data_IF_477374378018
#
_entry.id   IF_477374378018
#
_cell.length_a   1.000
_cell.length_b   1.000
_cell.length_c   1.000
_cell.angle_alpha   90.00
_cell.angle_beta   90.00
_cell.angle_gamma   90.00
#
_symmetry.space_group_name_H-M   'P 1'
#
loop_
_entity.id
_entity.type
_entity.pdbx_description
1 polymer ?
#
# COMPACT_ATOMS: atom_id res chain seq x y z
N UNK A 1 40.23 -37.13 60.21
CA UNK A 1 39.74 -35.54 59.43
C UNK A 1 39.14 -35.75 58.51
N UNK A 2 37.78 -35.53 58.29
CA UNK A 2 37.69 -35.58 57.07
C UNK A 2 38.07 -34.49 55.91
N UNK A 3 37.88 -34.90 54.74
CA UNK A 3 37.72 -34.21 53.41
C UNK A 3 37.89 -34.80 52.10
N UNK A 4 36.92 -35.18 51.07
CA UNK A 4 36.40 -34.56 50.04
C UNK A 4 36.54 -35.23 49.07
N UNK A 5 36.31 -35.93 48.06
CA UNK A 5 36.05 -35.81 46.41
C UNK A 5 35.29 -34.81 46.15
N UNK A 6 35.97 -34.07 44.96
CA UNK A 6 35.00 -33.04 44.39
C UNK A 6 36.01 -33.93 42.63
N UNK A 7 34.89 -34.70 42.41
CA UNK A 7 34.52 -34.73 40.94
C UNK A 7 34.14 -33.40 40.36
N UNK A 8 34.43 -33.02 39.05
CA UNK A 8 34.01 -31.43 38.40
C UNK A 8 33.35 -32.56 37.38
N UNK A 9 31.78 -32.01 36.89
CA UNK A 9 30.83 -32.48 35.99
C UNK A 9 30.83 -31.36 35.58
N UNK A 10 31.76 -30.74 34.02
CA UNK A 10 31.08 -29.87 33.46
C UNK A 10 29.87 -30.24 32.50
N UNK A 11 28.77 -29.63 32.68
CA UNK A 11 27.71 -29.23 31.95
C UNK A 11 27.47 -28.18 32.30
N UNK A 12 27.52 -27.34 30.89
CA UNK A 12 26.30 -25.92 30.37
C UNK A 12 26.11 -26.09 29.05
N UNK A 13 24.90 -26.36 29.00
CA UNK A 13 23.87 -26.02 27.84
C UNK A 13 24.29 -25.25 26.91
N UNK A 14 24.09 -25.94 25.56
CA UNK A 14 23.37 -24.81 24.59
C UNK A 14 22.27 -24.54 24.47
N UNK A 15 21.79 -23.08 24.81
CA UNK A 15 21.05 -22.33 24.85
C UNK A 15 20.63 -22.11 23.30
N UNK A 16 19.22 -23.06 23.05
CA UNK A 16 18.59 -22.95 22.08
C UNK A 16 17.98 -21.78 22.03
N UNK A 17 18.36 -20.52 21.65
CA UNK A 17 17.82 -19.54 20.78
C UNK A 17 17.14 -19.44 20.10
N UNK A 18 15.35 -19.75 21.03
CA UNK A 18 14.50 -19.80 19.47
C UNK A 18 14.71 -18.25 19.58
N UNK A 19 14.63 -18.23 17.82
CA UNK A 19 14.38 -17.24 17.11
C UNK A 19 12.91 -16.56 17.25
N UNK A 20 12.42 -16.07 18.08
CA UNK A 20 11.23 -15.50 18.05
C UNK A 20 11.01 -14.28 17.11
N UNK A 21 10.34 -14.60 16.50
CA UNK A 21 9.68 -13.73 15.58
C UNK A 21 8.62 -13.15 15.97
N UNK A 22 8.53 -11.62 16.09
CA UNK A 22 7.57 -10.46 16.27
C UNK A 22 6.23 -10.99 15.28
N UNK A 23 4.81 -11.66 15.92
CA UNK A 23 4.28 -11.86 14.74
C UNK A 23 2.86 -10.87 14.76
N UNK A 24 2.44 -10.63 13.75
CA UNK A 24 1.35 -9.45 13.50
C UNK A 24 0.74 -9.34 15.04
N UNK A 25 0.72 -8.07 15.71
CA UNK A 25 -0.58 -7.82 16.82
C UNK A 25 -1.36 -7.79 16.76
N UNK A 26 -2.05 -8.76 16.84
CA UNK A 26 -3.79 -8.31 16.47
C UNK A 26 -4.46 -7.06 17.05
N UNK A 27 -3.69 -7.14 18.47
CA UNK A 27 -4.75 -5.81 19.60
C UNK A 27 -4.42 -4.76 18.86
N UNK A 28 -3.39 -4.35 17.81
CA UNK A 28 -3.29 -3.43 17.24
C UNK A 28 -4.81 -2.79 16.87
N UNK A 29 -5.18 -3.72 16.06
CA UNK A 29 -6.66 -3.00 15.27
C UNK A 29 -7.50 -2.49 16.12
N UNK A 30 -7.61 -2.72 17.34
CA UNK A 30 -9.27 -1.77 18.03
C UNK A 30 -8.59 -0.43 18.18
N UNK A 31 -7.47 0.12 18.27
CA UNK A 31 -6.94 1.35 18.68
C UNK A 31 -6.76 2.24 17.22
N UNK A 32 -6.56 1.40 16.03
CA UNK A 32 -6.57 1.55 14.77
C UNK A 32 -7.71 2.28 14.10
N UNK A 33 -8.63 0.70 14.48
CA UNK A 33 -10.13 1.05 13.91
C UNK A 33 -10.49 1.82 14.82
N UNK A 34 -10.80 2.62 16.25
CA UNK A 34 -11.63 3.90 16.86
C UNK A 34 -10.83 5.26 15.91
N UNK A 35 -9.38 4.96 15.75
CA UNK A 35 -8.60 6.10 15.50
C UNK A 35 -9.05 6.73 13.64
N UNK A 36 -9.36 5.94 12.91
CA UNK A 36 -9.72 6.15 11.75
C UNK A 36 -11.57 6.00 11.76
N UNK A 37 -11.77 4.98 12.20
CA UNK A 37 -13.66 5.13 12.14
C UNK A 37 -14.21 4.71 13.67
N UNK A 38 -13.82 5.90 14.35
CA UNK A 38 -14.83 6.07 15.93
C UNK A 38 -16.06 5.68 15.75
N UNK A 39 -16.12 4.23 16.48
CA UNK A 39 -17.64 4.32 16.73
C UNK A 39 -18.47 3.26 15.46
N UNK A 40 -17.61 3.51 14.37
CA UNK A 40 -18.47 2.63 13.40
C UNK A 40 -17.97 1.09 13.16
N UNK A 41 -19.11 0.24 13.25
CA UNK A 41 -18.94 -1.28 12.66
C UNK A 41 -18.59 -1.12 11.36
N UNK A 42 -17.67 -2.58 11.46
CA UNK A 42 -16.83 -2.64 10.47
C UNK A 42 -17.28 -4.29 10.07
N UNK A 43 -18.20 -5.16 9.25
CA UNK A 43 -18.05 -6.57 8.96
C UNK A 43 -16.63 -7.06 8.04
N UNK A 44 -16.57 -7.71 8.26
CA UNK A 44 -15.39 -9.13 7.93
C UNK A 44 -16.24 -9.73 6.70
N UNK A 45 -15.84 -9.55 5.41
CA UNK A 45 -16.51 -9.97 4.47
C UNK A 45 -15.45 -10.83 3.44
N UNK A 46 -15.89 -11.64 2.24
CA UNK A 46 -15.46 -12.18 1.55
C UNK A 46 -15.05 -11.51 0.07
N UNK A 47 -15.91 -11.08 0.02
CA UNK A 47 -15.83 -9.95 -1.39
C UNK A 47 -14.71 -8.89 -1.29
N UNK A 48 -14.12 -8.80 -0.46
CA UNK A 48 -13.22 -7.30 -0.61
C UNK A 48 -11.67 -8.54 0.15
N UNK A 49 -10.64 -8.64 -0.13
CA UNK A 49 -9.58 -9.18 -0.06
C UNK A 49 -8.49 -8.57 -0.28
N UNK A 50 -7.00 -8.89 0.00
CA UNK A 50 -5.85 -8.51 0.36
C UNK A 50 -4.86 -9.55 -0.70
N UNK A 51 -4.25 -9.75 -1.37
CA UNK A 51 -3.26 -10.59 -1.55
C UNK A 51 -1.99 -10.10 -1.18
N UNK A 52 -1.08 -11.17 -1.59
CA UNK A 52 0.34 -10.75 -1.48
C UNK A 52 1.17 -11.93 -0.67
N UNK A 53 2.75 -11.69 -0.41
CA UNK A 53 3.37 -12.70 0.05
C UNK A 53 3.49 -13.18 1.21
N UNK A 54 3.66 -14.10 1.66
CA UNK A 54 3.18 -14.43 3.15
C UNK A 54 4.26 -13.69 3.90
N UNK A 55 6.18 -13.49 3.67
CA UNK A 55 6.88 -12.85 3.84
C UNK A 55 7.18 -11.50 2.63
N UNK A 56 7.50 -10.93 2.63
CA UNK A 56 8.35 -9.65 1.88
C UNK A 56 9.50 -10.25 2.05
N UNK A 57 9.92 -9.62 0.49
CA UNK A 57 11.26 -9.59 0.50
C UNK A 57 12.04 -8.64 1.24
N UNK A 58 11.31 -7.42 1.17
CA UNK A 58 11.76 -5.72 1.28
C UNK A 58 10.49 -5.25 2.04
N UNK A 59 10.49 -5.21 3.37
CA UNK A 59 9.45 -3.89 4.21
C UNK A 59 9.01 -2.47 3.16
N UNK A 60 10.45 -2.07 2.11
CA UNK A 60 10.22 -0.78 1.47
C UNK A 60 9.47 -1.22 0.21
N UNK A 61 9.46 -2.50 -0.03
CA UNK A 61 8.47 -2.56 -1.62
C UNK A 61 7.80 -4.15 -1.27
N UNK A 62 6.63 -4.20 -0.46
CA UNK A 62 5.84 -5.31 -0.22
C UNK A 62 4.95 -5.01 -1.27
N UNK A 63 4.84 -5.90 -2.33
CA UNK A 63 3.18 -6.62 -3.49
C UNK A 63 2.59 -6.67 -3.08
N UNK A 64 1.28 -6.38 -3.20
CA UNK A 64 -0.16 -6.53 -2.52
C UNK A 64 -1.25 -6.59 -3.62
N UNK A 65 -2.18 -7.08 -3.79
CA UNK A 65 -2.75 -6.99 -4.61
C UNK A 65 -4.38 -6.74 -3.78
N UNK A 66 -5.03 -5.58 -3.74
CA UNK A 66 -6.42 -4.94 -3.79
C UNK A 66 -7.61 -5.45 -4.37
N UNK A 67 -8.35 -6.52 -3.64
CA UNK A 67 -9.63 -7.15 -4.47
C UNK A 67 -10.78 -6.19 -3.70
N UNK A 68 -11.98 -6.19 -4.95
CA UNK A 68 -13.37 -5.96 -4.32
C UNK A 68 -13.49 -6.38 -6.10
N UNK A 69 -14.36 -7.58 -5.01
CA UNK A 69 -14.99 -8.14 -6.05
C UNK A 69 -16.63 -8.07 -6.17
N UNK A 70 -17.59 -7.00 -6.87
CA UNK A 70 -18.36 -6.36 -6.86
C UNK A 70 -19.32 -7.28 -7.58
N UNK A 71 -19.43 -8.83 -7.94
CA UNK A 71 -20.24 -9.63 -8.37
C UNK A 71 -20.74 -10.57 -6.95
N UNK A 72 -19.58 -10.89 -6.49
CA UNK A 72 -19.70 -11.64 -5.03
C UNK A 72 -20.09 -10.66 -3.87
N UNK A 73 -20.16 -9.32 -4.36
CA UNK A 73 -20.58 -8.50 -3.28
C UNK A 73 -22.56 -8.24 -2.92
N UNK A 74 -22.91 -9.12 -3.68
CA UNK A 74 -24.79 -9.27 -3.98
C UNK A 74 -25.24 -7.70 -3.39
N UNK A 75 -24.83 -7.30 -4.11
CA UNK A 75 -25.63 -5.17 -4.12
C UNK A 75 -24.73 -4.39 -3.05
N UNK A 76 -23.88 -5.08 -2.41
CA UNK A 76 -22.69 -3.71 -1.77
C UNK A 76 -22.50 -2.74 -2.96
N UNK A 77 -22.36 -1.93 -2.86
CA UNK A 77 -21.74 -0.63 -3.70
C UNK A 77 -20.43 -0.05 -2.87
N UNK A 78 -19.07 0.02 -3.01
CA UNK A 78 -18.31 0.61 -2.25
C UNK A 78 -17.77 2.02 -2.99
N UNK A 79 -17.70 3.03 -2.62
CA UNK A 79 -17.38 4.24 -3.18
C UNK A 79 -15.69 4.59 -2.65
N UNK A 80 -15.46 4.19 -2.19
CA UNK A 80 -13.92 4.62 -1.30
C UNK A 80 -13.21 2.68 -0.30
N UNK A 81 -12.33 2.86 -0.79
CA UNK A 81 -11.51 1.75 -0.83
C UNK A 81 -10.02 2.53 0.20
N UNK A 82 -9.83 1.81 1.67
CA UNK A 82 -9.12 2.47 2.40
C UNK A 82 -7.77 1.24 2.94
N UNK A 83 -6.33 1.71 2.42
CA UNK A 83 -5.22 0.55 2.75
C UNK A 83 -5.13 0.71 3.88
N UNK A 84 -4.98 0.20 5.11
CA UNK A 84 -4.54 -0.01 6.47
C UNK A 84 -3.32 -0.43 6.80
N UNK A 85 -2.45 -0.26 7.57
CA UNK A 85 -1.40 -1.06 7.67
C UNK A 85 -1.31 -1.12 9.19
N UNK A 86 -1.62 -2.06 10.15
CA UNK A 86 -2.05 -1.68 11.63
C UNK A 86 -0.44 -1.20 12.14
N UNK A 87 0.62 -1.65 11.62
CA UNK A 87 1.93 -1.65 12.59
C UNK A 87 2.60 -0.72 12.14
N UNK A 88 2.32 -0.05 11.25
CA UNK A 88 3.17 1.07 10.66
C UNK A 88 3.25 2.28 11.31
N UNK A 89 3.95 2.96 11.63
CA UNK A 89 3.77 4.15 12.37
C UNK A 89 2.85 5.73 12.12
N UNK A 90 2.41 5.10 10.59
CA UNK A 90 1.66 5.78 9.49
C UNK A 90 1.12 5.20 8.77
N UNK A 91 -0.52 4.61 9.55
CA UNK A 91 -1.36 3.45 9.24
C UNK A 91 -1.68 3.51 7.51
N UNK A 92 -2.06 4.74 7.33
CA UNK A 92 -3.05 4.95 6.22
C UNK A 92 -2.00 5.24 4.82
N UNK A 93 -2.04 3.94 4.25
CA UNK A 93 -1.08 3.88 3.46
C UNK A 93 -1.95 4.77 1.66
N UNK A 94 -3.05 4.48 1.57
CA UNK A 94 -3.82 4.90 0.49
C UNK A 94 -5.28 5.13 0.69
N UNK A 95 -5.83 5.82 0.41
CA UNK A 95 -7.26 5.98 -0.12
C UNK A 95 -7.54 5.75 -1.54
N UNK A 96 -8.67 4.61 -1.81
CA UNK A 96 -8.75 5.23 -3.69
C UNK A 96 -10.81 5.13 -3.56
N UNK A 97 -10.80 6.14 -4.52
CA UNK A 97 -12.30 7.05 -4.88
C UNK A 97 -12.77 6.28 -6.02
N UNK A 98 -13.61 4.97 -5.93
CA UNK A 98 -14.13 4.15 -7.27
C UNK A 98 -15.27 5.03 -7.64
N UNK A 99 -15.45 4.77 -8.63
CA UNK A 99 -16.36 5.18 -9.73
C UNK A 99 -16.98 3.82 -10.87
N UNK A 100 -18.01 4.19 -11.45
CA UNK A 100 -18.58 2.78 -12.36
C UNK A 100 -17.83 2.20 -13.08
N UNK A 101 -16.90 3.06 -13.63
CA UNK A 101 -15.84 2.57 -14.32
C UNK A 101 -15.00 1.32 -14.37
N UNK A 102 -14.85 1.19 -12.86
CA UNK A 102 -13.65 0.26 -12.47
C UNK A 102 -14.67 -0.97 -12.58
N UNK A 103 -16.34 -0.87 -12.19
CA UNK A 103 -17.00 -2.22 -12.18
C UNK A 103 -15.93 -3.23 -10.83
N UNK A 104 -16.43 -3.33 -10.10
CA UNK A 104 -15.49 -3.51 -8.76
C UNK A 104 -13.98 -2.86 -8.56
N UNK A 105 -13.14 -3.79 -8.23
CA UNK A 105 -11.90 -3.14 -7.84
C UNK A 105 -10.78 -4.53 -8.20
N UNK A 106 -9.64 -4.18 -8.77
CA UNK A 106 -8.56 -4.92 -8.49
C UNK A 106 -7.34 -4.16 -8.85
N UNK A 107 -6.72 -4.05 -7.52
CA UNK A 107 -5.45 -2.66 -8.08
C UNK A 107 -3.93 -3.70 -7.25
N UNK A 108 -2.84 -3.95 -8.13
CA UNK A 108 -1.54 -4.51 -7.99
C UNK A 108 -0.67 -3.49 -7.77
N UNK A 109 -0.28 -2.98 -6.38
CA UNK A 109 0.56 -2.09 -6.20
C UNK A 109 1.52 -2.19 -4.85
N UNK A 110 2.75 -1.70 -4.47
CA UNK A 110 3.36 -1.84 -3.51
C UNK A 110 3.12 -1.04 -2.48
N UNK A 111 3.20 -1.37 -0.93
CA UNK A 111 3.38 -0.57 -0.01
C UNK A 111 4.41 -0.61 0.78
N UNK A 112 4.59 0.24 1.87
CA UNK A 112 6.04 0.21 2.90
C UNK A 112 5.11 -0.53 4.02
N UNK A 113 6.19 -1.41 4.87
CA UNK A 113 5.79 -2.15 5.59
C UNK A 113 6.78 -2.46 6.90
N UNK A 114 6.91 -1.48 8.12
CA UNK A 114 7.94 -1.46 8.90
C UNK A 114 8.36 -2.61 10.11
N UNK A 115 7.10 -3.88 10.43
CA UNK A 115 6.98 -4.79 10.93
C UNK A 115 6.27 -5.97 10.23
N UNK A 116 6.29 -7.25 10.51
CA UNK A 116 5.42 -7.77 10.78
C UNK A 116 3.75 -7.66 10.58
N UNK A 117 2.71 -7.37 10.10
CA UNK A 117 1.52 -6.60 10.23
C UNK A 117 0.57 -7.46 9.56
N UNK A 118 -0.85 -6.99 10.00
CA UNK A 118 -1.67 -7.04 9.02
C UNK A 118 -1.68 -6.10 8.54
N UNK A 119 -2.55 -6.13 6.84
CA UNK A 119 -2.65 -5.39 6.21
C UNK A 119 -4.25 -5.30 5.79
N UNK A 120 -4.72 -4.18 5.89
CA UNK A 120 -6.17 -4.23 5.76
C UNK A 120 -7.11 -3.55 4.30
N UNK A 121 -7.82 -3.96 3.76
CA UNK A 121 -8.42 -3.41 2.81
C UNK A 121 -10.06 -2.76 3.73
N UNK A 122 -10.62 -1.68 3.88
CA UNK A 122 -11.38 -1.39 4.23
C UNK A 122 -12.45 -0.79 2.73
N UNK A 123 -13.73 -0.97 2.53
CA UNK A 123 -14.77 -0.58 2.05
C UNK A 123 -16.11 0.43 2.51
N UNK A 124 -16.31 1.40 2.05
CA UNK A 124 -17.22 2.08 2.44
C UNK A 124 -17.92 2.58 1.46
N UNK A 125 -19.39 1.89 1.67
CA UNK A 125 -20.41 2.30 0.95
C UNK A 125 -20.94 3.52 1.14
N UNK A 126 -21.88 4.53 0.25
CA UNK A 126 -22.35 5.92 -0.01
C UNK A 126 -23.16 6.53 1.90
N UNK A 127 -23.88 5.28 2.24
CA UNK A 127 -24.59 5.58 3.44
C UNK A 127 -23.49 5.20 4.59
N UNK A 128 -21.86 5.10 4.73
CA UNK A 128 -21.41 4.68 5.10
C UNK A 128 -20.98 3.80 6.07
N UNK A 129 -21.45 2.93 5.39
CA UNK A 129 -21.13 1.02 6.16
C UNK A 129 -19.72 0.83 5.35
N UNK A 130 -19.21 0.10 6.71
CA UNK A 130 -17.67 -0.49 6.19
C UNK A 130 -18.01 -1.73 6.07
N UNK A 131 -17.09 -2.71 5.49
CA UNK A 131 -16.92 -3.47 5.44
C UNK A 131 -14.86 -3.96 5.30
N UNK A 132 -14.52 -5.28 5.32
CA UNK A 132 -13.01 -5.50 5.62
C UNK A 132 -12.87 -6.53 4.95
N UNK A 133 -11.69 -7.13 4.19
CA UNK A 133 -10.75 -8.04 4.55
C UNK A 133 -9.72 -7.78 4.80
N UNK A 134 -8.77 -8.54 4.90
CA UNK A 134 -7.64 -8.52 5.98
C UNK A 134 -6.44 -9.26 5.26
N UNK A 135 -4.98 -9.27 5.53
CA UNK A 135 -3.84 -10.42 5.30
C UNK A 135 -3.29 -10.25 6.20
N UNK A 136 -2.68 -11.03 7.23
CA UNK A 136 -0.85 -11.01 7.66
C UNK A 136 -0.40 -11.11 6.45
N UNK A 137 0.68 -9.93 6.19
CA UNK A 137 2.02 -10.19 5.90
C UNK A 137 3.59 -10.01 6.43
N UNK A 138 4.36 -11.06 6.71
CA UNK A 138 5.96 -10.88 7.24
C UNK A 138 6.37 -9.47 6.73
N UNK A 139 7.06 -8.31 7.15
CA UNK A 139 7.94 -8.09 6.42
C UNK A 139 8.67 -7.29 7.39
N UNK A 140 10.03 -6.29 7.21
CA UNK A 140 10.87 -5.08 8.28
C UNK A 140 11.74 -4.01 7.34
N UNK A 141 11.42 -3.32 8.40
CA UNK A 141 12.24 -1.72 8.00
C UNK A 141 11.95 -0.99 6.52
N UNK A 142 10.93 -1.14 6.61
CA UNK A 142 10.21 -0.34 5.09
C UNK A 142 9.93 1.27 5.41
N UNK A 143 9.91 1.87 6.70
CA UNK A 143 9.24 3.20 6.87
C UNK A 143 10.19 3.95 7.56
N UNK A 144 10.94 3.85 8.17
CA UNK A 144 12.19 4.54 8.76
C UNK A 144 13.50 4.64 9.01
N UNK A 145 14.21 3.91 7.77
CA UNK A 145 15.55 3.25 7.50
C UNK A 145 16.32 4.47 7.23
N UNK A 146 17.51 4.38 7.02
CA UNK A 146 18.32 5.56 6.51
C UNK A 146 18.25 5.68 5.22
N UNK A 147 19.03 6.67 4.57
CA UNK A 147 18.75 7.20 2.95
C UNK A 147 20.00 8.25 2.96
N UNK A 148 20.87 7.58 1.90
CA UNK A 148 22.08 8.41 1.14
C UNK A 148 22.15 9.10 -0.30
N UNK A 149 20.49 9.73 -0.31
CA UNK A 149 20.56 10.32 -1.70
C UNK A 149 20.52 11.67 -1.85
N UNK A 150 20.95 11.99 -3.15
CA UNK A 150 21.47 13.44 -3.12
C UNK A 150 19.93 13.63 -3.50
N UNK A 151 19.64 14.91 -2.69
CA UNK A 151 18.07 15.33 -2.77
C UNK A 151 17.99 16.29 -4.13
N UNK A 152 18.77 16.94 -4.41
CA UNK A 152 18.54 17.49 -5.87
C UNK A 152 18.20 16.65 -7.14
N UNK A 153 19.03 15.76 -7.19
CA UNK A 153 18.63 14.52 -8.02
C UNK A 153 17.90 13.77 -7.98
N UNK A 154 17.39 13.52 -6.64
CA UNK A 154 16.13 13.14 -6.63
C UNK A 154 15.28 13.79 -7.06
N UNK A 155 15.34 15.10 -7.00
CA UNK A 155 13.90 16.28 -6.75
C UNK A 155 13.55 16.25 -8.50
N UNK A 156 15.33 16.24 -9.13
CA UNK A 156 15.17 16.16 -10.35
C UNK A 156 14.26 15.61 -11.25
N UNK A 157 14.59 13.95 -11.03
CA UNK A 157 14.12 12.81 -11.54
C UNK A 157 12.48 12.69 -11.15
N UNK A 158 12.09 13.23 -10.32
CA UNK A 158 10.79 12.85 -9.87
C UNK A 158 9.65 13.67 -10.53
N UNK A 159 8.75 12.65 -10.69
CA UNK A 159 7.65 12.92 -11.99
C UNK A 159 7.54 12.30 -13.24
N UNK A 160 8.27 11.54 -13.56
CA UNK A 160 8.50 10.69 -14.81
C UNK A 160 7.25 9.76 -14.67
N UNK A 161 6.00 9.64 -15.53
CA UNK A 161 5.56 8.98 -15.55
C UNK A 161 5.53 7.90 -17.06
N UNK A 162 5.33 6.79 -16.59
CA UNK A 162 4.88 5.63 -17.93
C UNK A 162 3.33 4.81 -17.57
N UNK A 163 2.99 4.87 -18.73
CA UNK A 163 1.65 4.27 -18.92
C UNK A 163 1.40 3.30 -19.51
N UNK A 164 0.89 2.29 -19.53
CA UNK A 164 0.31 1.58 -20.58
C UNK A 164 -0.58 0.55 -20.54
N UNK A 165 -1.60 0.59 -21.75
CA UNK A 165 -3.47 -0.46 -21.00
C UNK A 165 -3.11 -1.81 -22.34
N UNK A 166 -2.91 -2.74 -21.52
CA UNK A 166 -3.30 -4.00 -22.57
C UNK A 166 -4.25 -3.56 -23.51
N UNK A 167 -4.03 -4.14 -24.78
CA UNK A 167 -4.75 -4.28 -26.18
C UNK A 167 -6.30 -4.24 -25.60
N UNK A 168 -7.35 -3.62 -25.60
CA UNK A 168 -8.19 -3.53 -25.09
C UNK A 168 -9.57 -3.77 -26.27
N UNK A 169 -10.41 -4.60 -25.38
CA UNK A 169 -11.60 -4.85 -26.08
C UNK A 169 -12.57 -4.23 -25.49
N UNK A 170 -13.35 -3.04 -26.09
CA UNK A 170 -13.80 -1.90 -25.81
C UNK A 170 -15.18 -3.03 -25.08
N UNK A 171 -16.21 -2.10 -24.11
CA UNK A 171 -17.23 -2.02 -23.13
C UNK A 171 -16.37 -3.99 -22.46
N UNK A 172 -15.64 -4.85 -22.20
CA UNK A 172 -14.78 -5.46 -21.49
C UNK A 172 -13.80 -4.75 -20.30
N UNK A 173 -13.86 -5.25 -19.23
CA UNK A 173 -12.46 -4.85 -18.74
C UNK A 173 -11.02 -5.04 -18.84
N UNK A 174 -10.22 -3.53 -19.46
CA UNK A 174 -8.97 -3.69 -19.93
C UNK A 174 -8.25 -3.24 -18.42
N UNK A 175 -7.16 -3.85 -18.77
CA UNK A 175 -5.96 -3.77 -17.87
C UNK A 175 -4.73 -2.31 -18.41
N UNK A 176 -4.80 -1.51 -17.07
CA UNK A 176 -3.57 -0.37 -17.28
C UNK A 176 -3.02 -0.34 -16.32
N UNK A 177 -1.49 -0.02 -16.53
CA UNK A 177 -0.66 0.07 -16.18
C UNK A 177 0.09 1.38 -15.85
N UNK A 178 0.40 1.90 -14.32
CA UNK A 178 0.66 3.24 -14.21
C UNK A 178 2.58 3.26 -13.56
N UNK A 179 3.04 3.77 -13.64
CA UNK A 179 4.34 3.96 -12.86
C UNK A 179 4.74 5.51 -12.59
N UNK A 180 5.00 5.95 -11.72
CA UNK A 180 5.70 7.46 -11.54
C UNK A 180 6.89 7.51 -10.76
N UNK A 181 7.93 8.46 -11.10
CA UNK A 181 9.04 8.10 -10.65
C UNK A 181 9.11 9.19 -9.55
N UNK A 182 9.44 8.46 -8.36
CA UNK A 182 8.93 9.52 -6.75
C UNK A 182 9.76 8.66 -5.80
N UNK A 183 10.32 9.25 -4.57
CA UNK A 183 11.52 8.85 -3.90
C UNK A 183 10.48 8.32 -2.71
N UNK A 184 9.21 8.89 -2.28
CA UNK A 184 7.95 8.46 -1.24
C UNK A 184 8.97 8.58 -0.54
N UNK A 185 9.12 9.79 0.08
CA UNK A 185 10.10 9.91 1.78
C UNK A 185 9.00 10.09 2.47
N UNK A 186 8.94 9.08 3.84
CA UNK A 186 8.02 8.91 4.96
C UNK A 186 8.11 10.70 6.00
N UNK A 187 9.31 10.89 5.89
CA UNK A 187 9.32 12.04 7.20
C UNK A 187 9.80 11.34 8.57
N UNK A 188 10.10 10.05 8.44
CA UNK A 188 10.47 9.41 9.38
C UNK A 188 11.97 8.75 9.23
N UNK A 189 12.42 8.67 7.88
CA UNK A 189 13.86 8.30 7.42
C UNK A 189 15.10 9.35 8.03
N UNK A 190 16.32 8.91 8.18
CA UNK A 190 17.25 9.18 8.51
C UNK A 190 17.85 9.74 7.32
N UNK A 191 19.05 10.75 7.33
CA UNK A 191 20.05 10.95 7.05
C UNK A 191 21.32 10.22 7.20
N UNK A 192 21.77 9.50 6.30
CA UNK A 192 23.05 8.62 6.89
C UNK A 192 24.10 9.28 7.21
N UNK A 193 24.59 10.62 6.92
CA UNK A 193 25.43 11.78 6.89
C UNK A 193 25.03 12.43 8.21
N UNK A 194 23.55 12.99 8.29
CA UNK A 194 23.87 14.18 9.50
C UNK A 194 22.88 13.75 10.21
N UNK A 195 22.12 12.50 10.43
CA UNK A 195 21.68 11.54 11.17
C UNK A 195 20.27 12.39 11.32
N UNK A 196 19.60 13.49 11.14
CA UNK A 196 18.44 13.88 11.14
C UNK A 196 17.61 13.42 10.37
N UNK A 197 16.45 13.81 10.79
CA UNK A 197 15.31 13.25 10.06
C UNK A 197 15.19 14.03 8.48
N UNK A 198 14.61 13.24 7.28
CA UNK A 198 14.96 14.24 5.79
C UNK A 198 12.77 14.19 6.17
N UNK A 199 12.99 15.26 5.48
CA UNK A 199 11.29 15.59 5.37
C UNK A 199 10.70 15.01 4.31
N UNK A 200 9.43 14.67 4.76
CA UNK A 200 8.21 14.41 3.65
C UNK A 200 8.38 14.75 2.09
N UNK A 201 8.70 13.82 1.75
CA UNK A 201 8.41 14.37 0.32
C UNK A 201 7.09 13.01 -0.87
N UNK A 202 6.55 12.61 -0.95
CA UNK A 202 5.53 12.13 -1.55
C UNK A 202 4.60 12.87 -2.25
N UNK A 203 3.85 11.63 -3.78
CA UNK A 203 3.05 11.99 -4.17
C UNK A 203 1.59 11.98 -3.53
N UNK A 204 1.20 12.97 -3.20
CA UNK A 204 0.18 12.79 -2.14
C UNK A 204 -1.63 13.35 -3.15
N UNK A 205 -1.79 12.75 -4.41
CA UNK A 205 -2.93 12.48 -4.97
C UNK A 205 -2.73 12.10 -6.73
N UNK A 206 -3.53 10.86 -7.46
CA UNK A 206 -3.59 10.45 -8.39
C UNK A 206 -4.94 10.59 -8.83
N UNK A 207 -5.19 11.40 -10.30
CA UNK A 207 -6.39 11.56 -10.48
C UNK A 207 -6.57 10.90 -11.80
N UNK A 208 -7.27 9.74 -12.08
CA UNK A 208 -7.00 9.00 -13.75
C UNK A 208 -8.55 9.00 -14.20
N UNK A 209 -8.39 9.53 -15.90
CA UNK A 209 -9.60 9.78 -16.47
C UNK A 209 -9.18 9.08 -17.83
N UNK A 210 -10.61 8.67 -18.28
CA UNK A 210 -11.00 8.03 -19.68
C UNK A 210 -12.16 9.33 -20.31
N UNK A 211 -11.49 9.87 -21.74
CA UNK A 211 -12.41 10.45 -22.56
C UNK A 211 -13.27 12.03 -21.39
N UNK A 212 -12.19 12.03 -20.70
CA UNK A 212 -12.83 13.25 -19.70
C UNK A 212 -13.93 12.66 -18.53
N UNK A 213 -13.95 11.44 -18.51
CA UNK A 213 -14.92 10.68 -17.34
C UNK A 213 -13.85 10.27 -16.58
N UNK A 214 -14.26 10.18 -15.19
CA UNK A 214 -13.18 9.89 -14.10
C UNK A 214 -13.18 8.44 -13.86
N UNK A 215 -12.61 7.98 -14.11
CA UNK A 215 -12.36 6.12 -13.89
C UNK A 215 -11.81 5.82 -12.52
N UNK A 216 -10.62 6.85 -11.53
CA UNK A 216 -10.48 6.97 -9.93
C UNK A 216 -10.23 7.88 -9.86
N UNK A 217 -10.18 8.00 -8.48
CA UNK A 217 -8.96 8.86 -7.53
C UNK A 217 -8.36 8.53 -6.50
N UNK A 218 -7.18 8.45 -6.32
CA UNK A 218 -6.22 7.89 -5.35
C UNK A 218 -5.56 9.03 -4.88
N UNK A 219 -5.87 9.17 -3.16
CA UNK A 219 -5.22 10.05 -2.40
C UNK A 219 -3.69 9.01 -1.19
N UNK A 220 -2.48 9.03 -2.44
CA UNK A 220 -1.42 8.65 -1.91
C UNK A 220 -0.95 9.02 -1.02
N UNK A 221 -0.66 7.99 0.27
CA UNK A 221 0.09 8.26 1.44
C UNK A 221 1.38 8.17 1.36
N UNK A 222 2.35 8.20 2.21
CA UNK A 222 3.75 7.42 2.79
C UNK A 222 3.91 6.25 3.03
N UNK A 223 2.98 5.50 3.28
CA UNK A 223 2.46 3.88 2.92
C UNK A 223 2.50 3.25 1.78
N UNK A 224 2.95 4.51 0.40
CA UNK A 224 2.91 3.77 -0.76
C UNK A 224 4.60 3.39 -0.84
N UNK A 225 5.11 2.82 -1.46
CA UNK A 225 6.38 1.90 -2.18
C UNK A 225 6.95 3.52 -2.98
N UNK A 226 8.44 3.49 -2.71
CA UNK A 226 8.72 4.49 -4.23
C UNK A 226 8.56 3.76 -5.26
N UNK A 227 8.64 4.94 -5.77
CA UNK A 227 8.73 4.92 -7.70
C UNK A 227 6.65 3.97 -7.67
N UNK A 228 6.16 4.87 -7.06
CA UNK A 228 4.36 4.17 -6.47
C UNK A 228 3.75 3.56 -8.56
N UNK A 229 3.52 2.47 -8.37
CA UNK A 229 3.32 1.33 -9.07
C UNK A 229 1.73 0.91 -8.96
N UNK A 230 0.68 1.46 -10.40
CA UNK A 230 -0.56 0.72 -9.86
C UNK A 230 -0.88 -0.03 -11.34
N UNK A 231 -1.27 -0.95 -11.23
CA UNK A 231 -2.07 -1.47 -11.96
C UNK A 231 -3.49 -2.08 -11.57
N UNK A 232 -4.50 -1.88 -12.69
CA UNK A 232 -5.81 -1.53 -12.00
C UNK A 232 -6.64 -2.22 -13.78
N UNK A 233 -7.85 -2.32 -13.25
CA UNK A 233 -8.52 -2.54 -14.71
C UNK A 233 -9.57 -1.44 -14.66
N UNK A 234 -10.22 -0.90 -15.66
CA UNK A 234 -11.26 0.17 -16.07
C UNK A 234 -11.94 -0.71 -17.64
N UNK A 235 -13.63 -0.66 -17.53
CA UNK A 235 -14.05 -0.51 -19.00
C UNK A 235 -13.99 0.66 -19.66
N UNK A 236 -13.25 0.47 -21.11
CA UNK A 236 -12.95 1.76 -21.86
C UNK A 236 -14.84 1.17 -22.62
N UNK A 237 -15.06 2.00 -22.98
CA UNK A 237 -16.71 1.85 -23.73
C UNK A 237 -16.45 2.58 -25.24
N UNK A 238 -15.46 2.96 -25.72
CA UNK A 238 -15.02 3.10 -27.35
C UNK A 238 -13.52 3.67 -27.03
N UNK A 239 -12.69 3.80 -28.21
CA UNK A 239 -11.59 4.70 -28.82
C UNK A 239 -11.14 6.18 -28.02
N UNK A 240 -10.51 6.19 -27.24
CA UNK A 240 -10.25 7.45 -26.30
C UNK A 240 -8.78 7.55 -25.72
N UNK A 241 -8.94 8.38 -24.44
CA UNK A 241 -7.41 8.93 -24.21
C UNK A 241 -7.53 8.76 -22.39
N UNK A 242 -6.88 8.17 -22.45
CA UNK A 242 -6.41 7.88 -20.49
C UNK A 242 -5.37 8.40 -20.18
N UNK A 243 -5.64 9.47 -19.54
CA UNK A 243 -5.02 10.27 -18.70
C UNK A 243 -5.13 10.44 -17.55
N UNK A 244 -3.63 11.33 -16.66
CA UNK A 244 -3.47 11.00 -15.61
C UNK A 244 -2.52 12.45 -15.32
N UNK A 245 -3.62 12.99 -13.74
CA UNK A 245 -3.23 14.08 -13.28
C UNK A 245 -2.47 13.60 -12.09
N UNK A 246 -1.24 13.76 -11.21
CA UNK A 246 -0.65 13.18 -9.87
C UNK A 246 -0.31 14.64 -9.29
N UNK A 247 -0.21 14.47 -8.38
CA UNK A 247 0.80 15.91 -7.47
C UNK A 247 1.52 15.23 -6.24
N UNK A 248 2.34 16.08 -6.11
CA UNK A 248 3.15 15.97 -4.78
C UNK A 248 2.80 16.69 -3.59
N UNK A 249 2.94 16.19 -2.51
CA UNK A 249 3.04 16.99 -0.94
C UNK A 249 3.37 18.79 -0.98
N UNK A 250 3.82 19.00 -1.86
CA UNK A 250 4.56 20.28 -2.27
C UNK A 250 3.51 21.25 -3.70
N UNK A 251 3.09 20.56 -3.87
CA UNK A 251 2.46 21.04 -4.66
C UNK A 251 2.72 21.13 -6.50
N UNK A 252 4.11 20.26 -6.66
CA UNK A 252 4.30 20.16 -8.03
C UNK A 252 3.09 19.21 -8.74
N UNK A 253 3.15 19.18 -9.93
CA UNK A 253 1.80 18.62 -10.81
C UNK A 253 2.33 17.82 -11.95
N UNK A 254 2.14 16.38 -12.07
CA UNK A 254 2.56 15.72 -13.53
C UNK A 254 1.63 15.26 -13.68
N UNK A 255 1.52 15.13 -15.46
CA UNK A 255 0.00 15.13 -15.99
C UNK A 255 1.31 13.79 -17.24
N UNK A 256 0.32 12.55 -17.34
CA UNK A 256 0.65 11.96 -18.60
C UNK A 256 -0.72 11.56 -19.52
N UNK A 257 -0.32 11.42 -20.41
CA UNK A 257 -1.68 10.35 -21.45
C UNK A 257 -1.31 9.44 -22.44
N UNK A 258 -2.49 8.59 -22.60
CA UNK A 258 -1.94 7.23 -23.56
C UNK A 258 -3.42 7.33 -24.41
N UNK A 259 -3.42 7.28 -25.64
CA UNK A 259 -4.27 7.02 -26.35
C UNK A 259 -4.30 5.28 -26.77
N UNK A 260 -6.23 5.17 -26.12
CA UNK A 260 -6.28 3.25 -25.57
C UNK A 260 -7.00 3.01 -27.00
N UNK A 261 -6.81 2.64 -27.99
CA UNK A 261 -7.14 2.26 -29.40
C UNK A 261 -6.97 0.65 -29.16
N UNK A 262 -8.00 -0.06 -30.64
CA UNK A 262 -7.60 -1.66 -30.94
C UNK A 262 -6.58 -2.17 -31.56
#
# INVERSE_FOLDING_TARGET
>A
MKKIWVMMLGMMALGMSTLAHAEADPKLWAVVKEAFFPKRDIQEVDFLKVEGPRRAESGAQVPVTLIYDKAAANGVELKKLYVIVDANPIQLASTYHLTEMMNGFQMSTRIRQETDSFVRLIGETADGKLYMGKREIRAAGGCGGTVDNNESEVRAAAGKIKMNVDAPKFGEPATATFNIKHVMRTGLQRDLVSQGYVPAFYINKATFTYNGKEVMTVDVGVGTSEDPYMKFSFIPDAPGKLEVVATDNEGKTFTQSLDVNS
#
